data_IF_521271591236
#
_entry.id   IF_521271591236
#
_cell.length_a   1.000
_cell.length_b   1.000
_cell.length_c   1.000
_cell.angle_alpha   90.00
_cell.angle_beta   90.00
_cell.angle_gamma   90.00
#
_symmetry.space_group_name_H-M   'P 1'
#
loop_
_entity.id
_entity.type
_entity.pdbx_description
1 polymer ?
#
# COMPACT_ATOMS: atom_id res chain seq x y z
N UNK A 1 -22.39 5.41 -13.35
CA UNK A 1 -21.23 5.91 -13.28
C UNK A 1 -20.26 5.49 -11.47
N UNK A 2 -19.54 4.26 -11.88
CA UNK A 2 -19.01 3.84 -10.26
C UNK A 2 -18.13 4.17 -9.88
N UNK A 3 -18.19 5.02 -8.73
CA UNK A 3 -17.13 5.34 -8.29
C UNK A 3 -16.23 4.49 -8.54
N UNK A 4 -14.71 5.08 -9.21
CA UNK A 4 -13.65 4.01 -9.01
C UNK A 4 -12.77 4.72 -8.00
N UNK A 5 -13.03 3.86 -6.89
CA UNK A 5 -12.16 3.67 -5.23
C UNK A 5 -10.44 3.54 -6.06
N UNK A 6 -9.86 4.85 -6.71
CA UNK A 6 -8.63 4.56 -7.23
C UNK A 6 -7.76 4.54 -6.03
N UNK A 7 -7.79 4.82 -4.88
CA UNK A 7 -6.66 5.09 -3.73
C UNK A 7 -7.27 4.44 -2.48
N UNK A 8 -6.35 3.48 -2.63
CA UNK A 8 -6.53 2.64 -0.95
C UNK A 8 -5.31 2.92 -0.17
N UNK A 9 -6.40 3.23 1.19
CA UNK A 9 -5.02 3.57 2.47
C UNK A 9 -5.17 2.57 3.13
N UNK A 10 -3.62 2.16 3.36
CA UNK A 10 -3.58 1.54 4.17
C UNK A 10 -2.96 2.28 5.55
N UNK A 11 -3.06 2.17 6.86
CA UNK A 11 -3.09 2.35 8.23
C UNK A 11 -2.40 1.33 9.06
N UNK A 12 -0.86 1.31 9.04
CA UNK A 12 -0.10 -0.04 9.33
C UNK A 12 0.84 -0.69 8.35
N UNK A 13 0.56 -0.02 7.29
CA UNK A 13 1.22 -1.05 5.88
C UNK A 13 2.65 -1.17 6.11
N UNK A 14 3.37 -1.49 6.88
CA UNK A 14 4.89 -1.82 7.42
C UNK A 14 4.54 -2.94 8.39
N UNK A 15 3.66 -3.26 8.67
CA UNK A 15 3.06 -4.22 9.24
C UNK A 15 3.46 -5.83 8.53
N UNK A 16 3.59 -7.15 8.71
CA UNK A 16 3.45 -8.28 7.94
C UNK A 16 2.51 -8.92 6.75
N UNK A 17 1.36 -8.79 7.68
CA UNK A 17 0.28 -8.91 7.13
C UNK A 17 -0.33 -7.92 5.97
N UNK A 18 -0.28 -6.89 5.96
CA UNK A 18 -0.91 -5.66 5.31
C UNK A 18 0.33 -5.10 4.38
N UNK A 19 1.65 -5.21 4.45
CA UNK A 19 2.41 -5.40 3.36
C UNK A 19 2.12 -6.37 2.31
N UNK A 20 1.44 -7.72 2.20
CA UNK A 20 1.63 -8.72 1.35
C UNK A 20 -0.05 -8.06 0.52
N UNK A 21 -0.79 -7.78 1.17
CA UNK A 21 -2.05 -7.29 0.13
C UNK A 21 -1.50 -6.18 -0.29
N UNK A 22 -1.13 -4.97 0.33
CA UNK A 22 -0.65 -3.67 -0.34
C UNK A 22 0.00 -3.97 -1.22
N UNK A 23 0.74 -5.12 -1.77
CA UNK A 23 1.91 -5.54 -2.77
C UNK A 23 0.68 -6.14 -4.09
N UNK A 24 0.04 -6.83 -3.59
CA UNK A 24 -1.10 -7.88 -4.70
C UNK A 24 -2.37 -6.80 -5.12
N UNK A 25 -2.03 -5.34 -4.50
CA UNK A 25 -3.12 -4.54 -4.79
C UNK A 25 -2.59 -3.52 -5.94
N UNK A 26 -1.36 -3.20 -5.94
CA UNK A 26 -0.28 -1.90 -6.72
C UNK A 26 -0.13 -3.68 -8.00
N UNK A 27 0.01 -5.00 -8.04
CA UNK A 27 0.69 -5.14 -9.16
C UNK A 27 -0.54 -5.37 -9.63
N UNK A 28 -2.37 -5.31 -8.97
CA UNK A 28 -3.56 -5.49 -9.79
C UNK A 28 -3.81 -4.21 -10.43
N UNK A 29 -2.93 -2.78 -10.45
CA UNK A 29 -3.21 -2.00 -11.06
C UNK A 29 -3.70 -0.57 -9.75
N UNK A 30 -4.20 -0.61 -8.65
CA UNK A 30 -5.16 -0.31 -7.72
C UNK A 30 -3.59 0.85 -7.34
N UNK A 31 -4.21 1.88 -6.65
CA UNK A 31 -3.10 3.17 -6.21
C UNK A 31 -3.44 2.75 -4.91
N UNK A 32 -2.20 2.16 -4.07
CA UNK A 32 -1.92 2.24 -2.88
C UNK A 32 -1.38 3.41 -2.05
N UNK A 33 -2.08 3.64 -1.08
CA UNK A 33 -0.99 4.75 0.21
C UNK A 33 -1.18 3.94 1.48
N UNK A 34 -0.16 4.47 2.03
CA UNK A 34 -0.53 4.06 3.36
C UNK A 34 0.49 4.91 4.40
N UNK A 35 0.50 4.63 6.12
CA UNK A 35 0.74 5.40 6.50
C UNK A 35 1.25 4.25 7.72
N UNK A 36 2.41 4.29 8.26
CA UNK A 36 3.07 3.50 9.69
C UNK A 36 3.51 3.97 10.69
N UNK A 37 3.86 3.67 11.86
CA UNK A 37 4.27 4.22 12.94
C UNK A 37 5.31 4.37 13.15
N UNK A 38 6.29 3.20 12.17
CA UNK A 38 7.83 3.32 12.28
C UNK A 38 7.94 2.87 10.34
N UNK A 39 9.46 3.37 10.21
CA UNK A 39 9.51 3.31 8.89
C UNK A 39 10.37 2.08 8.86
N UNK A 40 9.47 0.99 8.33
CA UNK A 40 9.90 -0.69 8.05
C UNK A 40 10.38 -0.57 6.52
N UNK A 41 11.75 -1.56 6.83
CA UNK A 41 12.34 -2.09 5.15
C UNK A 41 11.00 -2.05 4.19
N UNK A 42 9.69 -3.03 4.49
CA UNK A 42 8.81 -2.72 3.79
C UNK A 42 8.09 -1.74 3.64
N UNK A 43 8.19 -0.48 3.94
CA UNK A 43 7.05 0.88 4.10
C UNK A 43 8.12 1.02 2.97
N UNK A 44 9.75 1.32 2.78
CA UNK A 44 10.77 1.67 2.34
C UNK A 44 10.07 1.21 0.65
N UNK A 45 10.38 -0.05 0.75
CA UNK A 45 10.20 -1.01 -0.63
C UNK A 45 8.96 -0.84 -1.40
N UNK A 46 7.97 -0.27 -1.15
CA UNK A 46 6.70 -0.20 -1.54
C UNK A 46 6.54 1.55 -2.42
N UNK A 47 7.22 2.33 -1.45
CA UNK A 47 7.41 3.82 -1.62
C UNK A 47 8.26 3.91 -3.11
N UNK A 48 9.28 3.22 -3.54
CA UNK A 48 9.59 2.97 -4.74
C UNK A 48 8.75 2.45 -5.73
N UNK A 49 7.79 1.73 -5.03
CA UNK A 49 7.21 0.90 -6.44
C UNK A 49 5.52 2.32 -6.54
N UNK A 50 5.64 3.10 -6.25
CA UNK A 50 4.93 4.19 -6.68
C UNK A 50 3.34 3.88 -5.56
N UNK A 51 3.90 3.95 -4.21
CA UNK A 51 3.09 4.00 -3.26
C UNK A 51 3.65 4.80 -2.07
#
# INVERSE_FOLDING_TARGET
MFQQYQNIHFVGIGGIGMSGIAELLLNLGYKVSGSDQKRTPSTIKKKKKGA
#
